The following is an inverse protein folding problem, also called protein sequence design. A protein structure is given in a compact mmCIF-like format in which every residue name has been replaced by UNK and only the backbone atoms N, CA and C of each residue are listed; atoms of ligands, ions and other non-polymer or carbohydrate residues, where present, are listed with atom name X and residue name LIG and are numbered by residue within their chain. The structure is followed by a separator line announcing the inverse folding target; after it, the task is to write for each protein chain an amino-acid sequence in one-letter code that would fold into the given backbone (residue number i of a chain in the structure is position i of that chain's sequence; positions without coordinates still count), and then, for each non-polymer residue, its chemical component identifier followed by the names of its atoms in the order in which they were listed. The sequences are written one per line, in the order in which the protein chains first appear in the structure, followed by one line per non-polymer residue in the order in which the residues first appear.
data_IF_218390854342
#
_entry.id   IF_218390854342
#
_cell.length_a   1.000
_cell.length_b   1.000
_cell.length_c   1.000
_cell.angle_alpha   90.00
_cell.angle_beta   90.00
_cell.angle_gamma   90.00
#
_symmetry.space_group_name_H-M   'P 1'
#
loop_
_entity.id
_entity.type
_entity.pdbx_description
1 polymer ?
#
# COMPACT_ATOMS: atom_id res chain seq x y z
N UNK A 1 -26.32 -12.62 -19.04
CA UNK A 1 -25.66 -13.06 -17.99
C UNK A 1 -24.45 -12.08 -17.86
N UNK A 2 -24.51 -11.71 -17.06
CA UNK A 2 -23.71 -10.28 -16.00
C UNK A 2 -22.40 -11.05 -16.33
N UNK A 3 -21.15 -9.78 -16.49
CA UNK A 3 -20.02 -9.84 -17.07
C UNK A 3 -18.96 -9.44 -15.83
N UNK A 4 -17.79 -9.73 -15.32
CA UNK A 4 -17.02 -8.91 -14.77
C UNK A 4 -16.68 -7.56 -14.86
N UNK A 5 -16.92 -7.14 -16.22
CA UNK A 5 -16.75 -5.56 -16.59
C UNK A 5 -17.84 -4.86 -15.92
N UNK A 6 -19.00 -5.19 -16.48
CA UNK A 6 -20.67 -5.02 -15.22
C UNK A 6 -20.43 -4.94 -13.76
N UNK A 7 -19.87 -5.94 -13.13
CA UNK A 7 -19.75 -5.96 -12.07
C UNK A 7 -18.86 -4.68 -11.38
N UNK A 8 -17.67 -4.28 -12.14
CA UNK A 8 -16.44 -3.60 -11.58
C UNK A 8 -17.11 -2.27 -12.23
N UNK A 9 -17.74 -2.21 -12.41
CA UNK A 9 -18.37 -1.02 -12.74
C UNK A 9 -19.98 -0.24 -11.83
N UNK A 10 -19.61 -1.40 -10.73
CA UNK A 10 -20.75 -0.81 -9.33
C UNK A 10 -20.61 0.38 -8.70
N UNK A 11 -20.84 1.31 -8.09
CA UNK A 11 -20.66 2.71 -8.29
C UNK A 11 -20.45 2.42 -6.67
N UNK A 12 -18.69 2.78 -5.91
CA UNK A 12 -18.47 2.62 -4.72
C UNK A 12 -17.83 1.36 -4.55
N UNK A 13 -17.89 0.39 -5.52
CA UNK A 13 -16.87 -0.71 -5.59
C UNK A 13 -15.89 -0.55 -5.00
N UNK A 14 -15.19 -1.83 -4.27
CA UNK A 14 -14.16 -1.65 -3.80
C UNK A 14 -12.81 -2.55 -4.25
N UNK A 15 -13.74 -4.16 -3.65
CA UNK A 15 -13.40 -5.70 -4.32
C UNK A 15 -14.65 -6.08 -4.55
N UNK A 16 -14.18 -7.33 -5.44
CA UNK A 16 -15.40 -8.33 -6.07
C UNK A 16 -14.46 -9.69 -6.03
N UNK A 17 -15.20 -10.46 -5.07
CA UNK A 17 -14.50 -11.98 -4.90
C UNK A 17 -15.44 -12.66 -5.38
N UNK A 18 -14.59 -13.89 -6.36
CA UNK A 18 -15.48 -15.44 -6.53
C UNK A 18 -14.75 -16.24 -6.20
N UNK A 19 -15.80 -16.91 -5.48
CA UNK A 19 -15.51 -17.84 -4.96
C UNK A 19 -16.13 -19.77 -5.44
N UNK A 20 -15.66 -19.84 -6.67
CA UNK A 20 -16.08 -20.70 -7.56
C UNK A 20 -16.98 -19.99 -8.22
N UNK A 21 -17.56 -20.59 -9.20
CA UNK A 21 -18.25 -20.18 -10.36
C UNK A 21 -20.48 -20.23 -9.56
N UNK A 22 -20.37 -20.24 -8.09
CA UNK A 22 -21.51 -20.10 -7.38
C UNK A 22 -21.70 -18.97 -7.12
N UNK A 23 -20.56 -18.39 -6.18
CA UNK A 23 -20.77 -17.49 -4.49
C UNK A 23 -19.60 -16.26 -5.44
N UNK A 24 -20.25 -15.58 -6.05
CA UNK A 24 -19.52 -13.73 -5.94
C UNK A 24 -19.95 -12.75 -4.79
N UNK A 25 -19.05 -11.82 -4.90
CA UNK A 25 -19.70 -11.21 -3.29
C UNK A 25 -18.65 -9.70 -3.81
N UNK A 26 -19.05 -8.78 -3.90
CA UNK A 26 -18.58 -7.26 -4.16
C UNK A 26 -18.95 -6.10 -2.93
N UNK A 27 -17.78 -6.04 -2.66
CA UNK A 27 -17.70 -5.07 -1.59
C UNK A 27 -17.89 -3.75 -1.94
N UNK A 28 -19.59 -2.87 -1.37
CA UNK A 28 -19.60 -2.00 -1.84
C UNK A 28 -19.59 -1.00 -0.69
N UNK A 29 -18.52 0.04 -0.63
CA UNK A 29 -18.55 0.87 0.69
C UNK A 29 -18.46 0.42 2.00
N UNK A 30 -17.59 -0.61 1.63
CA UNK A 30 -17.45 -1.23 3.19
C UNK A 30 -18.43 -2.21 3.22
N UNK A 31 -19.16 -2.74 2.79
CA UNK A 31 -20.22 -3.83 3.00
C UNK A 31 -19.99 -4.63 2.03
N UNK A 32 -20.30 -6.29 2.17
CA UNK A 32 -20.20 -6.95 1.31
C UNK A 32 -21.58 -7.71 0.73
N UNK A 33 -21.70 -7.74 -0.19
CA UNK A 33 -22.89 -8.11 -1.04
C UNK A 33 -22.82 -9.19 -1.91
N UNK A 34 -23.90 -10.32 -2.04
CA UNK A 34 -23.84 -11.14 -2.87
C UNK A 34 -24.65 -10.58 -4.30
N UNK A 35 -23.47 -11.25 -5.33
CA UNK A 35 -24.37 -10.70 -6.47
C UNK A 35 -24.09 -11.75 -7.15
N UNK A 36 -25.10 -11.72 -8.65
CA UNK A 36 -24.65 -12.36 -10.06
C UNK A 36 -23.08 -13.17 -10.59
N UNK A 37 -23.19 -14.75 -10.34
CA UNK A 37 -22.08 -15.13 -10.69
C UNK A 37 -21.97 -14.61 -12.47
N UNK A 38 -20.19 -14.14 -13.13
CA UNK A 38 -20.31 -13.86 -14.43
C UNK A 38 -20.26 -15.30 -15.36
N UNK A 39 -19.95 -16.31 -14.62
CA UNK A 39 -19.10 -17.47 -15.14
C UNK A 39 -20.74 -18.78 -14.74
N UNK A 40 -20.50 -19.45 -15.91
CA UNK A 40 -21.87 -20.36 -15.70
C UNK A 40 -21.13 -21.37 -15.13
N UNK A 41 -20.02 -22.21 -15.51
CA UNK A 41 -18.82 -23.05 -14.81
C UNK A 41 -18.20 -23.00 -14.30
N UNK A 42 -17.44 -24.18 -13.33
CA UNK A 42 -15.78 -23.73 -13.01
C UNK A 42 -14.63 -23.67 -13.88
N UNK A 43 -15.01 -24.30 -15.21
CA UNK A 43 -14.08 -24.63 -15.85
C UNK A 43 -14.29 -22.76 -16.56
N UNK A 44 -15.43 -22.22 -17.55
CA UNK A 44 -15.10 -21.24 -17.96
C UNK A 44 -14.05 -20.32 -16.40
N UNK A 45 -14.78 -20.17 -15.28
CA UNK A 45 -13.80 -19.27 -14.26
C UNK A 45 -12.34 -19.60 -14.06
N UNK A 46 -12.20 -21.16 -14.42
CA UNK A 46 -10.53 -21.86 -14.28
C UNK A 46 -10.05 -20.84 -15.54
N UNK A 47 -10.72 -21.38 -16.93
CA UNK A 47 -10.03 -20.89 -18.00
C UNK A 47 -9.93 -19.02 -17.89
N UNK A 48 -10.85 -18.44 -17.78
CA UNK A 48 -10.47 -16.81 -17.03
C UNK A 48 -9.08 -16.56 -16.80
N UNK A 49 -9.28 -17.03 -15.37
CA UNK A 49 -8.00 -16.87 -14.19
C UNK A 49 -6.81 -17.67 -15.11
N UNK A 50 -6.75 -18.79 -15.88
CA UNK A 50 -5.45 -18.43 -17.06
C UNK A 50 -5.21 -17.67 -17.57
N UNK A 51 -6.33 -17.16 -18.42
CA UNK A 51 -5.96 -16.79 -19.68
C UNK A 51 -5.34 -15.18 -19.10
N UNK A 52 -6.29 -14.61 -17.76
CA UNK A 52 -5.68 -13.37 -16.86
C UNK A 52 -3.73 -13.46 -16.99
N UNK A 53 -3.66 -14.62 -16.18
CA UNK A 53 -1.98 -14.99 -15.78
C UNK A 53 -1.52 -14.77 -16.91
N UNK A 54 -2.14 -15.44 -18.11
CA UNK A 54 -0.89 -15.72 -19.70
C UNK A 54 -0.79 -14.33 -19.86
N UNK A 55 -1.94 -13.17 -19.73
CA UNK A 55 -1.97 -11.75 -20.56
C UNK A 55 -0.54 -11.16 -20.02
N UNK A 56 -0.68 -10.96 -18.44
CA UNK A 56 0.59 -10.64 -17.50
C UNK A 56 1.87 -11.46 -17.47
N UNK A 57 1.89 -12.42 -18.42
CA UNK A 57 3.12 -13.16 -18.83
C UNK A 57 3.28 -13.66 -17.05
N UNK A 58 2.99 -14.41 -16.09
CA UNK A 58 2.47 -15.52 -15.36
C UNK A 58 1.78 -16.66 -15.76
N UNK A 59 2.33 -17.72 -14.78
CA UNK A 59 2.49 -19.02 -14.73
C UNK A 59 1.19 -19.29 -13.35
N UNK A 60 0.26 -19.75 -14.21
CA UNK A 60 -1.14 -20.52 -13.26
C UNK A 60 -1.36 -21.80 -13.63
N UNK A 61 -0.85 -22.34 -13.45
CA UNK A 61 -1.31 -23.71 -13.35
C UNK A 61 -1.41 -24.79 -11.69
N UNK A 62 -1.13 -26.33 -11.90
CA UNK A 62 -0.70 -27.23 -10.87
C UNK A 62 0.52 -27.07 -10.08
N UNK A 63 1.91 -26.83 -10.68
CA UNK A 63 2.99 -26.58 -10.36
C UNK A 63 2.93 -24.92 -9.49
N UNK A 64 2.28 -23.94 -9.61
CA UNK A 64 2.19 -22.62 -9.28
C UNK A 64 0.61 -22.13 -9.29
N UNK A 65 -0.02 -22.67 -8.16
CA UNK A 65 -1.29 -22.50 -8.32
C UNK A 65 -1.81 -20.78 -8.10
N UNK A 66 -1.13 -20.09 -7.81
CA UNK A 66 -1.62 -19.06 -7.14
C UNK A 66 -0.68 -17.88 -8.40
N UNK A 67 -1.31 -16.76 -8.98
CA UNK A 67 -0.69 -15.69 -8.99
C UNK A 67 -1.79 -14.43 -9.20
N UNK A 68 -0.52 -12.98 -9.13
CA UNK A 68 -1.13 -11.90 -9.17
C UNK A 68 -0.76 -11.14 -10.23
N UNK A 69 -2.08 -10.43 -10.50
CA UNK A 69 -1.77 -9.53 -12.09
C UNK A 69 -2.59 -7.89 -11.52
N UNK A 70 -2.14 -7.42 -12.22
CA UNK A 70 -1.83 -5.93 -12.12
C UNK A 70 -2.58 -5.62 -13.46
N UNK A 71 -3.90 -4.88 -13.80
CA UNK A 71 -4.20 -4.35 -15.45
C UNK A 71 -4.87 -3.01 -14.96
N UNK A 72 -3.90 -1.80 -14.97
CA UNK A 72 -4.79 -0.49 -14.87
C UNK A 72 -4.91 -0.40 -13.24
N UNK A 73 -6.12 -0.16 -13.04
CA UNK A 73 -6.17 0.38 -11.34
C UNK A 73 -6.91 -0.99 -10.98
N UNK A 74 -6.94 -2.42 -11.42
CA UNK A 74 -7.69 -3.28 -11.62
C UNK A 74 -6.25 -4.30 -10.53
N UNK A 75 -6.59 -5.38 -9.61
CA UNK A 75 -5.33 -6.20 -9.02
C UNK A 75 -6.39 -7.40 -8.71
N UNK A 76 -5.46 -7.96 -9.80
CA UNK A 76 -6.44 -9.87 -9.48
C UNK A 76 -5.28 -10.74 -8.46
N UNK A 77 -5.85 -11.15 -7.30
CA UNK A 77 -5.24 -12.22 -6.72
C UNK A 77 -5.82 -13.69 -7.40
N UNK A 78 -5.05 -14.55 -8.62
CA UNK A 78 -5.76 -15.70 -8.81
C UNK A 78 -5.85 -17.33 -7.48
N UNK A 79 -6.13 -18.06 -7.56
CA UNK A 79 -5.72 -19.07 -6.82
C UNK A 79 -6.40 -20.15 -7.73
N UNK A 80 -5.89 -21.08 -8.12
CA UNK A 80 -6.33 -22.67 -8.49
C UNK A 80 -6.32 -23.86 -7.94
N UNK A 81 -7.47 -24.71 -7.29
CA UNK A 81 -7.38 -25.46 -6.48
C UNK A 81 -6.09 -26.47 -5.72
N UNK A 82 -6.01 -26.11 -4.84
CA UNK A 82 -4.65 -26.79 -4.56
C UNK A 82 -5.23 -28.81 -4.39
N UNK A 83 -5.52 -28.89 -3.68
CA UNK A 83 -6.15 -30.32 -3.27
C UNK A 83 -8.35 -30.34 -2.80
N UNK A 84 -8.49 -30.68 -4.20
CA UNK A 84 -9.70 -30.44 -4.94
C UNK A 84 -10.54 -29.13 -4.42
N UNK A 85 -11.66 -28.75 -4.55
CA UNK A 85 -12.04 -27.18 -4.46
C UNK A 85 -12.11 -26.21 -5.28
N UNK A 86 -12.54 -25.30 -5.22
CA UNK A 86 -13.09 -23.86 -6.43
C UNK A 86 -11.76 -23.30 -6.56
N UNK A 87 -11.78 -22.83 -8.04
CA UNK A 87 -11.06 -21.55 -8.40
C UNK A 87 -11.30 -20.15 -7.63
N UNK A 88 -10.45 -19.82 -6.97
CA UNK A 88 -10.69 -18.10 -6.32
C UNK A 88 -10.30 -17.20 -7.38
N UNK A 89 -10.76 -16.20 -7.14
CA UNK A 89 -10.43 -14.77 -8.02
C UNK A 89 -11.22 -13.71 -7.09
N UNK A 90 -9.72 -12.69 -6.41
CA UNK A 90 -10.11 -12.07 -5.65
C UNK A 90 -9.77 -10.68 -6.71
N UNK A 91 -10.70 -9.54 -6.75
CA UNK A 91 -10.21 -8.24 -7.80
C UNK A 91 -10.37 -6.98 -6.80
N UNK A 92 -9.27 -6.31 -6.89
CA UNK A 92 -9.31 -5.32 -5.94
C UNK A 92 -9.27 -3.73 -6.88
N UNK A 93 -10.18 -2.86 -7.11
CA UNK A 93 -10.13 -1.73 -7.69
C UNK A 93 -9.52 -0.94 -6.41
N UNK A 94 -8.61 0.04 -7.26
CA UNK A 94 -7.74 1.05 -6.66
C UNK A 94 -8.64 2.24 -7.06
N UNK A 95 -9.55 3.20 -6.20
CA UNK A 95 -9.97 4.38 -6.91
C UNK A 95 -9.39 5.26 -8.17
N UNK A 96 -9.53 5.72 -8.94
CA UNK A 96 -9.16 6.67 -10.02
C UNK A 96 -8.55 7.94 -9.49
N UNK A 97 -7.06 7.84 -9.98
CA UNK A 97 -6.56 9.19 -9.86
C UNK A 97 -7.51 10.52 -9.45
N UNK A 98 -6.90 11.85 -8.70
CA UNK A 98 -7.11 12.63 -8.89
C UNK A 98 -8.19 13.14 -7.45
N UNK A 99 -8.51 12.25 -6.51
CA UNK A 99 -9.55 12.93 -5.66
C UNK A 99 -8.69 13.83 -4.62
N UNK A 100 -9.21 15.35 -4.80
CA UNK A 100 -8.28 16.19 -4.23
C UNK A 100 -8.30 15.87 -2.36
N UNK A 101 -7.45 15.91 -1.81
CA UNK A 101 -7.51 15.83 -0.11
C UNK A 101 -8.85 16.08 0.71
N UNK A 102 -8.91 17.36 0.22
CA UNK A 102 -10.59 18.05 0.78
C UNK A 102 -11.96 16.86 0.87
N UNK A 103 -11.38 15.94 -0.38
CA UNK A 103 -12.97 14.92 -0.91
C UNK A 103 -12.63 13.82 0.08
N UNK A 104 -11.48 13.65 0.10
CA UNK A 104 -10.89 12.16 0.73
C UNK A 104 -10.89 12.58 2.42
N UNK A 105 -11.25 13.48 3.02
CA UNK A 105 -11.10 13.23 4.47
C UNK A 105 -12.19 13.52 5.04
N UNK A 106 -12.48 12.77 5.54
CA UNK A 106 -14.17 13.06 6.36
C UNK A 106 -14.00 14.45 8.04
N UNK A 107 -13.45 14.77 7.62
CA UNK A 107 -13.00 15.28 8.94
C UNK A 107 -12.31 17.13 9.01
N UNK A 108 -12.84 17.56 10.37
CA UNK A 108 -12.82 18.84 9.81
C UNK A 108 -11.27 19.98 9.19
N UNK A 109 -11.42 20.46 8.55
CA UNK A 109 -10.70 21.85 8.55
C UNK A 109 -9.53 21.89 8.86
N UNK A 110 -9.41 21.48 10.19
CA UNK A 110 -8.16 21.81 11.09
C UNK A 110 -7.01 20.33 10.17
N UNK A 111 -7.98 19.55 9.73
CA UNK A 111 -6.58 18.15 9.69
C UNK A 111 -6.12 18.85 8.28
N UNK A 112 -6.74 19.05 7.49
CA UNK A 112 -5.94 19.68 5.99
C UNK A 112 -4.54 20.83 6.41
N UNK A 113 -4.83 21.76 7.42
CA UNK A 113 -4.02 22.30 7.61
C UNK A 113 -2.90 22.11 8.38
N UNK A 114 -3.42 20.62 9.23
CA UNK A 114 -2.40 19.82 9.54
C UNK A 114 -1.44 19.25 8.83
N UNK A 115 -1.57 18.59 7.88
CA UNK A 115 -1.52 17.97 6.63
C UNK A 115 -0.72 18.70 5.98
N UNK A 116 -1.41 19.63 5.02
CA UNK A 116 -0.74 21.35 4.43
C UNK A 116 0.72 21.29 4.98
N UNK A 117 0.68 21.92 6.27
CA UNK A 117 2.09 21.49 7.23
C UNK A 117 3.00 20.84 7.21
N UNK A 118 1.99 19.48 7.27
CA UNK A 118 3.44 18.75 7.02
C UNK A 118 4.08 18.56 5.86
N UNK A 119 3.11 18.53 4.30
CA UNK A 119 4.24 18.93 3.25
C UNK A 119 4.52 19.94 3.12
N UNK A 120 4.45 20.84 3.45
CA UNK A 120 5.03 22.42 3.33
C UNK A 120 6.18 22.33 4.09
N UNK A 121 6.34 21.95 5.19
CA UNK A 121 7.62 21.47 6.04
C UNK A 121 8.41 20.86 5.40
N UNK A 122 8.06 19.77 4.27
CA UNK A 122 8.75 18.22 3.94
C UNK A 122 9.24 17.48 5.10
N UNK A 123 8.13 17.43 6.08
CA UNK A 123 8.24 16.75 7.14
C UNK A 123 8.36 15.09 5.99
N UNK A 124 9.32 14.60 6.79
CA UNK A 124 9.16 13.12 6.84
C UNK A 124 8.06 12.27 7.92
N UNK A 125 7.04 11.17 6.98
CA UNK A 125 5.88 10.82 7.90
C UNK A 125 5.58 9.68 7.60
N UNK A 126 5.17 8.73 8.49
CA UNK A 126 4.24 7.67 8.28
C UNK A 126 3.25 7.51 8.28
N UNK A 127 2.34 7.02 7.82
CA UNK A 127 0.95 6.23 7.80
C UNK A 127 0.38 5.30 8.37
N UNK A 128 -0.13 5.53 9.71
CA UNK A 128 -0.45 4.01 10.30
C UNK A 128 -2.10 3.80 9.83
N UNK A 129 -2.22 2.46 10.20
CA UNK A 129 -3.96 2.01 9.73
C UNK A 129 -3.58 0.58 9.80
N UNK A 130 -5.52 -0.17 9.61
CA UNK A 130 -5.48 -1.33 9.33
C UNK A 130 -5.92 -1.83 7.60
N UNK A 131 -6.01 -2.55 7.28
CA UNK A 131 -6.03 -2.95 6.01
C UNK A 131 -8.10 -2.14 5.50
N UNK A 132 -7.67 -1.11 4.57
CA UNK A 132 -8.80 -1.13 3.59
C UNK A 132 -9.13 0.57 4.64
N UNK A 133 -8.57 1.53 5.42
CA UNK A 133 -8.18 2.38 5.93
C UNK A 133 -8.20 3.85 5.11
N UNK A 134 -7.63 3.30 3.86
CA UNK A 134 -7.05 4.72 3.06
C UNK A 134 -5.63 5.05 2.88
N UNK A 135 -4.49 4.30 3.79
CA UNK A 135 -3.42 4.75 4.24
C UNK A 135 -2.48 5.13 2.76
N UNK A 136 -2.91 4.01 1.51
CA UNK A 136 -2.62 4.56 0.18
C UNK A 136 -2.73 5.78 -0.40
N UNK A 137 -4.57 5.94 0.07
CA UNK A 137 -5.04 7.22 -0.83
C UNK A 137 -4.55 8.28 0.18
N UNK A 138 -4.42 8.15 1.27
CA UNK A 138 -4.13 9.19 1.77
C UNK A 138 -2.42 9.74 1.68
N UNK A 139 -1.56 8.73 1.46
CA UNK A 139 0.14 9.06 1.32
C UNK A 139 0.10 9.72 -0.43
N UNK A 140 -0.96 9.05 -1.44
CA UNK A 140 -1.05 9.81 -2.85
C UNK A 140 -1.39 11.42 -2.42
N UNK A 141 -2.03 11.51 -2.02
CA UNK A 141 -2.61 12.64 -1.82
C UNK A 141 -2.32 13.43 -0.97
N UNK A 142 -1.40 13.14 -0.38
CA UNK A 142 -0.18 13.96 0.19
C UNK A 142 0.80 14.50 -0.64
N UNK A 143 1.51 13.35 -1.24
CA UNK A 143 2.87 13.15 -2.45
C UNK A 143 2.00 14.19 -3.34
N UNK A 144 1.23 14.12 -3.79
CA UNK A 144 0.56 15.15 -4.76
C UNK A 144 0.25 17.09 -4.72
N UNK A 145 0.21 16.83 -3.63
CA UNK A 145 0.32 18.27 -3.55
C UNK A 145 1.35 19.59 -3.35
N UNK A 146 2.53 19.23 -3.64
CA UNK A 146 3.67 19.07 -4.05
C UNK A 146 4.40 18.69 -5.70
N UNK A 147 3.87 19.36 -6.48
CA UNK A 147 4.26 18.81 -7.58
C UNK A 147 5.45 18.91 -8.11
N UNK A 148 6.30 20.14 -7.68
CA UNK A 148 7.54 20.75 -8.04
C UNK A 148 8.57 19.49 -7.58
N UNK A 149 8.58 18.76 -7.49
CA UNK A 149 9.67 17.75 -6.82
C UNK A 149 9.85 16.65 -7.63
N UNK A 150 11.04 15.98 -7.73
CA UNK A 150 11.32 14.54 -8.25
C UNK A 150 10.71 13.26 -7.32
N UNK A 151 10.02 12.35 -7.46
CA UNK A 151 9.35 11.64 -6.21
C UNK A 151 9.48 10.07 -6.92
N UNK A 152 10.27 9.58 -6.35
CA UNK A 152 10.31 8.18 -6.59
C UNK A 152 9.65 7.47 -5.55
N UNK A 153 8.76 6.10 -6.13
CA UNK A 153 7.87 5.47 -5.31
C UNK A 153 8.95 4.06 -5.31
N UNK A 154 8.51 3.67 -4.75
CA UNK A 154 8.95 1.94 -4.29
C UNK A 154 7.83 0.99 -3.95
N UNK A 155 6.98 0.40 -4.11
CA UNK A 155 6.47 -0.52 -4.42
C UNK A 155 6.13 -2.30 -4.80
N UNK A 156 5.55 -3.08 -4.18
CA UNK A 156 5.32 -4.24 -4.28
C UNK A 156 4.69 -4.71 -5.68
N UNK A 157 2.99 -3.85 -5.47
CA UNK A 157 2.41 -3.76 -6.79
C UNK A 157 2.28 -2.42 -6.75
N UNK A 158 1.94 -1.78 -7.81
CA UNK A 158 1.47 -0.64 -7.96
C UNK A 158 0.43 0.33 -7.37
N UNK A 159 0.09 1.21 -6.44
CA UNK A 159 -1.06 1.70 -5.93
C UNK A 159 -0.87 2.91 -5.92
N UNK A 160 0.00 3.70 -6.00
CA UNK A 160 0.57 5.21 -5.74
C UNK A 160 0.02 6.04 -6.80
N UNK A 161 0.17 5.54 -8.33
CA UNK A 161 -0.45 5.95 -9.32
C UNK A 161 0.06 8.04 -9.66
N UNK A 162 0.99 8.49 -9.29
CA UNK A 162 1.07 9.73 -8.85
C UNK A 162 0.70 10.63 -10.30
N UNK A 163 0.10 11.44 -10.32
CA UNK A 163 -0.07 12.57 -11.19
C UNK A 163 0.86 13.41 -11.11
N UNK A 164 2.06 12.99 -10.87
CA UNK A 164 3.02 14.02 -11.07
C UNK A 164 4.37 14.03 -12.22
N UNK A 165 4.75 14.92 -13.10
CA UNK A 165 5.13 14.89 -13.96
C UNK A 165 6.33 14.39 -14.46
N UNK A 166 7.28 14.98 -12.37
CA UNK A 166 8.67 13.78 -12.61
C UNK A 166 8.52 12.87 -10.82
N UNK A 167 7.51 12.14 -11.60
CA UNK A 167 7.34 10.92 -10.97
C UNK A 167 8.32 9.85 -11.26
N UNK A 168 8.93 8.95 -10.79
CA UNK A 168 9.66 7.38 -10.85
C UNK A 168 8.47 6.72 -10.39
N UNK A 169 8.26 5.02 -10.97
CA UNK A 169 7.91 4.44 -10.32
C UNK A 169 8.25 2.93 -9.91
N UNK A 170 8.73 2.49 -9.08
CA UNK A 170 9.44 0.97 -9.24
C UNK A 170 9.01 0.25 -8.82
N UNK A 171 8.77 -0.46 -9.10
CA UNK A 171 7.86 -2.24 -8.56
C UNK A 171 8.97 -3.30 -8.47
N UNK A 172 8.57 -4.36 -7.36
CA UNK A 172 9.17 -5.36 -6.91
C UNK A 172 8.75 -6.49 -8.14
N UNK A 173 9.70 -7.49 -8.17
CA UNK A 173 9.59 -8.45 -9.42
C UNK A 173 9.91 -9.81 -8.39
N UNK A 174 9.00 -10.49 -8.60
CA UNK A 174 9.22 -12.10 -7.74
C UNK A 174 10.02 -13.25 -8.83
N UNK A 175 10.99 -13.58 -7.66
CA UNK A 175 11.56 -14.70 -9.13
C UNK A 175 10.71 -15.34 -10.16
N UNK A 176 11.24 -15.72 -11.46
CA UNK A 176 10.36 -16.77 -11.76
C UNK A 176 10.53 -18.05 -11.55
N UNK A 177 10.13 -18.99 -12.22
CA UNK A 177 9.64 -20.83 -12.22
C UNK A 177 10.97 -21.10 -11.80
N UNK A 178 12.33 -20.63 -12.65
CA UNK A 178 13.46 -21.11 -12.08
C UNK A 178 14.43 -20.51 -11.05
N UNK A 179 13.63 -19.55 -10.14
CA UNK A 179 14.03 -18.62 -8.70
C UNK A 179 15.02 -17.37 -9.60
N UNK A 180 14.90 -17.42 -10.32
CA UNK A 180 15.64 -16.49 -10.95
C UNK A 180 15.49 -14.89 -11.20
N UNK A 181 15.59 -13.53 -11.05
CA UNK A 181 14.89 -12.38 -11.66
C UNK A 181 14.54 -12.01 -10.52
N UNK A 182 14.67 -12.14 -8.88
CA UNK A 182 13.69 -11.64 -8.25
C UNK A 182 14.72 -10.01 -8.42
N UNK A 183 13.16 -9.14 -7.97
CA UNK A 183 14.28 -7.84 -7.54
C UNK A 183 13.11 -7.26 -6.34
N UNK A 184 13.23 -7.12 -4.87
CA UNK A 184 13.07 -6.83 -4.19
C UNK A 184 12.83 -5.50 -3.27
N UNK A 185 11.68 -4.82 -2.78
CA UNK A 185 11.75 -3.88 -1.87
C UNK A 185 13.18 -3.07 -1.57
N UNK A 186 14.00 -3.65 -0.75
CA UNK A 186 15.15 -3.59 0.05
C UNK A 186 15.82 -2.59 -1.65
N UNK A 187 16.08 -3.91 -2.66
CA UNK A 187 16.95 -3.38 -3.56
C UNK A 187 16.50 -2.21 -4.45
N UNK A 188 15.02 -2.15 -4.46
CA UNK A 188 14.23 -1.10 -5.17
C UNK A 188 14.87 0.87 -4.28
N UNK A 189 14.89 0.44 -2.88
CA UNK A 189 14.66 1.35 -2.05
C UNK A 189 16.39 1.88 -2.38
N UNK A 190 17.25 1.01 -2.10
CA UNK A 190 18.71 1.33 -2.72
C UNK A 190 18.90 1.77 -4.43
N UNK A 191 18.39 1.44 -4.93
CA UNK A 191 18.48 1.96 -6.83
C UNK A 191 17.96 3.34 -6.76
N UNK A 192 16.84 3.60 -6.07
CA UNK A 192 15.81 4.91 -5.49
C UNK A 192 16.61 6.23 -5.77
N UNK A 193 17.95 5.69 -4.17
CA UNK A 193 18.81 6.80 -4.00
C UNK A 193 19.73 7.04 -5.35
N UNK A 194 19.81 6.47 -6.41
CA UNK A 194 20.88 6.77 -7.05
C UNK A 194 20.17 7.32 -8.33
N UNK A 195 18.62 7.42 -7.96
CA UNK A 195 17.64 7.94 -9.33
C UNK A 195 18.23 9.39 -8.90
N UNK A 196 18.38 10.39 -7.93
CA UNK A 196 18.01 11.70 -7.48
C UNK A 196 16.76 11.98 -7.00
N UNK A 197 15.98 11.64 -6.10
CA UNK A 197 14.81 11.73 -5.87
C UNK A 197 15.06 13.25 -4.75
N UNK A 198 14.47 13.94 -4.94
CA UNK A 198 14.29 14.98 -3.80
C UNK A 198 13.23 14.41 -2.32
N UNK A 199 12.19 13.09 -3.08
CA UNK A 199 11.22 12.11 -1.90
C UNK A 199 11.64 11.06 -2.16
N UNK A 200 11.40 10.17 -1.73
CA UNK A 200 11.19 8.37 -1.47
C UNK A 200 9.70 8.51 -0.64
N UNK A 201 9.03 7.73 -1.70
CA UNK A 201 7.95 7.34 -1.04
C UNK A 201 7.88 5.89 -1.16
N UNK A 202 7.59 4.66 -0.22
CA UNK A 202 7.53 3.67 0.00
C UNK A 202 6.12 3.12 0.15
N UNK A 203 5.56 2.83 -1.05
CA UNK A 203 4.23 2.34 -0.53
C UNK A 203 3.90 1.65 0.36
N UNK A 204 4.54 0.72 1.39
CA UNK A 204 4.08 -0.07 2.61
C UNK A 204 5.90 -0.70 3.25
N UNK A 205 6.01 -0.25 4.54
CA UNK A 205 7.37 -0.64 5.17
C UNK A 205 6.30 -1.73 6.04
N UNK A 206 6.95 -3.35 5.87
CA UNK A 206 6.92 -4.79 6.24
C UNK A 206 7.91 -5.49 6.67
N UNK A 207 8.99 -5.08 5.54
CA UNK A 207 10.50 -6.45 5.98
C UNK A 207 11.81 -4.96 5.83
N UNK A 208 12.74 -5.65 4.85
CA UNK A 208 13.93 -5.23 4.98
C UNK A 208 14.13 -3.97 4.58
N UNK A 209 13.13 -3.88 3.20
CA UNK A 209 13.43 -2.06 2.91
C UNK A 209 13.60 -1.17 4.40
N UNK A 210 12.91 -1.01 4.95
CA UNK A 210 13.18 -0.43 6.24
C UNK A 210 14.57 0.47 6.61
N UNK A 211 15.24 -0.31 6.31
CA UNK A 211 17.27 -0.62 6.89
C UNK A 211 17.30 0.67 5.95
N UNK A 212 17.81 0.39 4.67
CA UNK A 212 18.14 1.30 3.75
C UNK A 212 17.05 2.71 3.59
N UNK A 213 15.62 2.59 3.80
CA UNK A 213 14.70 3.83 3.88
C UNK A 213 15.21 4.33 5.15
N UNK A 214 15.28 4.15 6.14
CA UNK A 214 16.12 4.83 7.58
C UNK A 214 17.58 5.73 7.04
N UNK A 215 18.17 5.02 6.33
CA UNK A 215 19.29 5.59 6.19
C UNK A 215 19.21 6.67 5.08
N UNK A 216 18.18 6.47 4.06
CA UNK A 216 17.66 7.21 3.27
C UNK A 216 17.58 8.86 4.14
N UNK A 217 16.30 8.19 4.57
CA UNK A 217 15.49 9.55 5.49
C UNK A 217 16.80 10.75 6.26
N UNK A 218 17.64 9.95 7.08
CA UNK A 218 18.79 10.08 7.68
C UNK A 218 19.96 10.88 7.00
N UNK A 219 19.95 10.83 5.80
CA UNK A 219 20.99 11.15 4.69
C UNK A 219 19.95 12.62 3.97
N UNK A 220 19.39 13.21 3.93
CA UNK A 220 18.91 14.26 3.66
C UNK A 220 17.40 14.15 2.81
N UNK A 221 16.90 13.19 2.41
CA UNK A 221 15.52 13.12 1.30
C UNK A 221 14.51 13.17 2.33
N UNK A 222 14.18 14.99 2.56
CA UNK A 222 13.28 15.20 3.23
C UNK A 222 11.75 15.39 2.30
N UNK A 223 10.72 14.84 3.16
CA UNK A 223 9.39 15.31 2.73
C UNK A 223 9.10 13.30 2.31
N UNK A 224 9.74 12.40 2.59
CA UNK A 224 9.94 11.26 2.36
C UNK A 224 8.83 10.55 3.00
N UNK A 225 7.91 9.43 2.64
CA UNK A 225 7.00 8.83 3.59
C UNK A 225 6.46 7.66 3.31
N UNK A 226 5.96 6.92 4.03
CA UNK A 226 5.20 5.62 3.92
C UNK A 226 3.96 5.09 4.45
N UNK A 227 3.73 3.70 4.18
CA UNK A 227 2.62 3.44 5.27
C UNK A 227 3.46 2.09 6.10
N UNK A 228 2.31 1.85 7.04
CA UNK A 228 2.76 0.70 7.71
C UNK A 228 1.44 -0.05 8.66
N UNK A 229 1.41 -0.93 8.72
CA UNK A 229 0.40 -1.83 9.08
C UNK A 229 0.50 -1.58 11.10
N UNK A 230 -0.81 -0.56 11.52
CA UNK A 230 -0.30 -0.45 12.72
C UNK A 230 -2.08 0.08 13.12
N UNK A 231 -2.93 -0.34 13.96
CA UNK A 231 -3.72 0.17 14.46
C UNK A 231 -4.14 1.46 15.05
N UNK A 232 -2.94 1.65 16.33
CA UNK A 232 -2.63 3.36 16.16
C UNK A 232 -2.07 3.26 16.17
N UNK A 233 -1.51 5.39 16.31
CA UNK A 233 0.20 5.75 16.27
C UNK A 233 0.83 5.05 17.18
N UNK A 234 0.81 4.52 18.30
CA UNK A 234 1.59 4.12 19.74
C UNK A 234 2.03 2.77 19.72
N UNK A 235 1.37 2.05 18.70
CA UNK A 235 1.64 0.88 18.25
C UNK A 235 2.76 0.74 16.86
N UNK A 236 3.00 1.71 16.57
CA UNK A 236 4.15 2.11 15.53
C UNK A 236 5.35 1.97 15.46
N UNK A 237 6.26 2.35 16.89
CA UNK A 237 7.23 2.13 17.44
C UNK A 237 7.87 0.87 17.48
N UNK A 238 6.53 -0.27 17.69
CA UNK A 238 7.09 -1.70 18.50
C UNK A 238 7.11 -1.97 17.00
N UNK A 239 6.08 -1.97 16.21
CA UNK A 239 6.00 -2.31 14.63
C UNK A 239 7.81 -2.07 14.03
N UNK A 240 8.02 -0.83 14.02
CA UNK A 240 9.23 -0.93 13.52
C UNK A 240 10.46 -1.32 14.14
N UNK A 241 10.40 -1.42 15.18
CA UNK A 241 11.52 -1.91 16.28
C UNK A 241 11.40 -3.98 15.69
N UNK A 242 10.75 -4.12 15.46
CA UNK A 242 10.30 -5.41 14.75
C UNK A 242 10.78 -5.98 13.84
N UNK A 243 10.49 -5.30 12.79
CA UNK A 243 11.02 -5.30 11.05
C UNK A 243 12.15 -4.52 10.88
N UNK A 244 12.61 -3.88 12.14
CA UNK A 244 14.14 -3.73 12.24
C UNK A 244 15.36 -4.80 13.04
N UNK A 245 14.90 -5.75 13.74
CA UNK A 245 15.15 -6.54 14.15
C UNK A 245 15.10 -7.84 12.85
N UNK A 246 14.36 -7.74 12.30
CA UNK A 246 14.58 -8.34 10.83
C UNK A 246 15.63 -8.06 10.05
N UNK A 247 15.89 -6.83 9.78
CA UNK A 247 16.80 -5.83 9.23
C UNK A 247 18.66 -5.90 9.65
N UNK A 248 18.73 -6.92 10.96
CA UNK A 248 19.69 -7.17 11.66
C UNK A 248 20.09 -5.88 12.46
N UNK A 249 18.80 -4.61 12.49
CA UNK A 249 19.52 -3.44 13.44
C UNK A 249 18.66 -3.93 15.13
N UNK A 250 19.70 -3.14 15.61
CA UNK A 250 19.42 -3.40 17.44
C UNK A 250 18.03 -2.90 17.48
N UNK A 251 17.37 -3.35 18.33
CA UNK A 251 15.89 -1.87 18.71
C UNK A 251 16.51 -0.84 19.35
N UNK A 252 17.78 -0.53 20.13
CA UNK A 252 18.24 0.72 20.57
C UNK A 252 18.87 1.28 19.01
N UNK A 253 19.67 0.86 18.37
CA UNK A 253 19.57 1.32 16.72
C UNK A 253 18.47 1.50 15.82
N UNK A 254 17.42 0.73 15.80
CA UNK A 254 16.43 1.38 15.34
C UNK A 254 15.63 2.70 15.94
N UNK A 255 15.52 2.45 16.85
CA UNK A 255 14.57 4.07 17.96
C UNK A 255 15.21 4.64 17.46
N UNK A 256 16.84 4.91 17.57
CA UNK A 256 17.79 6.16 17.49
C UNK A 256 17.43 6.67 15.58
N UNK A 257 17.62 5.65 14.99
CA UNK A 257 17.78 5.73 13.55
C UNK A 257 15.79 6.17 13.03
N UNK A 258 14.77 5.46 13.71
CA UNK A 258 13.12 5.95 13.44
C UNK A 258 13.20 7.19 13.82
N UNK A 259 13.67 7.93 15.04
CA UNK A 259 13.18 8.93 15.92
C UNK A 259 13.33 10.31 14.97
N UNK A 260 14.80 9.84 14.42
CA UNK A 260 15.60 11.28 13.64
C UNK A 260 14.89 10.76 12.01
N UNK A 261 14.49 9.97 11.19
CA UNK A 261 13.90 9.97 10.10
C UNK A 261 13.07 10.30 9.59
N UNK A 262 11.68 10.02 10.79
CA UNK A 262 10.42 10.36 10.79
C UNK A 262 10.33 11.05 11.55
N UNK A 263 9.63 12.25 11.36
CA UNK A 263 8.77 13.53 11.88
C UNK A 263 7.13 13.42 12.56
N UNK A 264 6.44 12.63 11.87
CA UNK A 264 5.26 12.31 12.17
C UNK A 264 4.62 11.02 12.02
N UNK A 265 3.82 10.55 12.61
CA UNK A 265 2.52 9.33 12.59
C UNK A 265 1.17 9.82 12.10
N UNK A 266 1.20 9.55 11.33
CA UNK A 266 -0.68 9.63 10.96
C UNK A 266 -0.97 8.81 10.68
N UNK A 267 -2.40 8.37 11.86
CA UNK A 267 -2.90 7.11 12.43
C UNK A 267 -4.40 7.58 11.84
N UNK A 268 -4.99 6.10 11.03
CA UNK A 268 -6.11 5.69 10.35
C UNK A 268 -6.68 5.07 11.08
N UNK A 269 -8.32 5.67 11.39
CA UNK A 269 -9.30 4.47 11.54
C UNK A 269 -10.00 3.80 10.70
N UNK A 270 -11.16 2.73 11.19
CA UNK A 270 -11.56 2.46 9.97
C UNK A 270 -12.39 3.38 9.18
N UNK A 271 -12.84 3.68 7.98
CA UNK A 271 -13.48 4.13 6.98
C UNK A 271 -14.86 4.32 7.20
N UNK A 272 -15.47 5.47 7.38
CA UNK A 272 -16.99 5.39 7.20
C UNK A 272 -17.80 6.03 6.07
N UNK A 273 -17.92 6.93 5.97
CA UNK A 273 -17.82 7.57 4.39
C UNK A 273 -16.21 8.59 3.93
N UNK A 274 -15.88 8.62 4.79
CA UNK A 274 -14.12 9.22 4.00
C UNK A 274 -13.05 8.53 4.67
N UNK A 275 -11.40 8.90 4.69
CA UNK A 275 -10.76 8.92 5.28
C UNK A 275 -10.94 9.48 7.12
N UNK A 276 -10.59 8.66 8.01
CA UNK A 276 -11.05 8.85 9.39
C UNK A 276 -9.86 8.87 9.71
N UNK A 277 -8.81 10.37 10.23
CA UNK A 277 -7.60 10.64 10.45
C UNK A 277 -8.10 11.07 12.10
N UNK A 278 -7.41 9.60 12.86
CA UNK A 278 -7.63 9.31 14.62
C UNK A 278 -6.56 10.32 15.36
N UNK A 279 -5.34 9.92 14.83
CA UNK A 279 -4.39 11.37 15.88
C UNK A 279 -2.93 11.42 14.65
N UNK A 280 -2.44 12.51 14.71
CA UNK A 280 -1.30 12.60 14.43
C UNK A 280 -0.48 13.03 15.59
N UNK A 281 1.06 12.44 15.63
CA UNK A 281 1.59 12.15 16.76
C UNK A 281 3.11 12.63 16.21
N UNK A 282 3.98 12.86 17.36
CA UNK A 282 5.67 12.64 16.58
C UNK A 282 6.00 11.42 17.06
N UNK A 283 7.47 11.26 16.90
CA UNK A 283 8.35 10.08 17.79
C UNK A 283 9.02 10.81 18.20
N UNK A 284 9.41 10.25 19.60
CA UNK A 284 10.75 11.16 20.85
C UNK A 284 11.00 9.57 21.23
N UNK A 285 12.31 9.79 22.21
CA UNK A 285 13.36 9.22 22.92
C UNK A 285 12.58 8.85 24.24
N UNK A 286 12.66 8.02 24.99
CA UNK A 286 12.52 8.43 26.72
C UNK A 286 14.12 8.21 26.63
N UNK A 287 14.61 8.67 28.29
CA UNK A 287 16.12 8.43 28.93
C UNK A 287 16.11 6.97 28.91
N UNK A 288 15.68 6.10 28.72
CA UNK A 288 16.37 4.53 28.46
C UNK A 288 16.04 4.30 26.96
N UNK A 289 16.39 5.19 26.10
CA UNK A 289 16.38 5.03 24.48
C UNK A 289 14.87 4.01 23.77
N UNK A 290 14.21 4.56 24.56
CA UNK A 290 12.69 3.75 23.83
C UNK A 290 12.03 4.93 22.98
N UNK A 291 11.64 3.81 21.89
CA UNK A 291 11.13 4.79 21.04
C UNK A 291 9.50 4.77 21.22
N UNK A 292 8.64 6.04 21.34
CA UNK A 292 7.39 6.21 22.01
C UNK A 292 6.90 7.39 20.90
N UNK A 293 5.76 7.23 20.58
CA UNK A 293 4.84 8.49 19.99
C UNK A 293 4.55 9.44 21.25
N UNK A 294 4.54 10.50 20.84
CA UNK A 294 3.76 11.53 20.96
C UNK A 294 2.48 12.47 20.44
N UNK A 295 1.24 11.87 21.07
CA UNK A 295 0.49 12.62 19.91
C UNK A 295 0.42 14.32 20.85
N UNK A 296 0.55 14.72 19.07
CA UNK A 296 0.61 16.48 18.68
C UNK A 296 -0.95 17.03 18.50
N UNK A 297 -1.96 16.31 17.59
CA UNK A 297 -3.37 16.37 17.82
C UNK A 297 -3.87 15.31 17.56
#
# INVERSE_FOLDING_TARGET
MVTVDELLKIDGLSDLVLNGHQRTFANVSGAWHAVDNPFGSGEELKAFAVELAASSRKRLDFASPFADVAIGPLRYHLALPISGGAVHVSIRQHQAPGLALQRLIEVPARWLEVLDRIVASRANFIIAGGTGTGKTTLLRAMLERDQTQRIVTVEDVPELYLDIPNAAQLQSRQANSDGAGEINLQRLVIEALRMKPDRIAVGEVRGLELVPMLQALNSGHRGSATTIHANRAEDVPARLLGIGLLGGLSPTTTAHLASSAFDYVISLGPRTRGINITAIASFTLTNESKLVTKREY
#
